data_IF_031561682519
#
_entry.id   IF_031561682519
#
_cell.length_a   1.000
_cell.length_b   1.000
_cell.length_c   1.000
_cell.angle_alpha   90.00
_cell.angle_beta   90.00
_cell.angle_gamma   90.00
#
_symmetry.space_group_name_H-M   'P 1'
#
loop_
_entity.id
_entity.type
_entity.pdbx_description
1 polymer ?
#
# COMPACT_ATOMS: atom_id res chain seq x y z
N UNK A 1 9.53 14.26 5.19
CA UNK A 1 8.58 12.69 3.60
C UNK A 1 7.56 12.44 4.75
N UNK A 2 6.35 12.84 4.06
CA UNK A 2 5.48 12.32 4.23
C UNK A 2 4.37 11.21 3.82
N UNK A 3 5.42 10.46 2.97
CA UNK A 3 4.62 9.16 2.44
C UNK A 3 5.96 8.16 3.41
N UNK A 4 5.14 6.91 3.20
CA UNK A 4 5.45 5.25 3.97
C UNK A 4 6.52 4.95 3.26
N UNK A 5 7.21 4.39 4.07
CA UNK A 5 8.85 3.56 3.65
C UNK A 5 8.38 2.24 3.77
N UNK A 6 8.40 1.85 2.42
CA UNK A 6 8.02 -0.08 2.28
C UNK A 6 9.31 -0.38 1.38
N UNK A 7 9.05 -1.73 1.66
CA UNK A 7 9.56 -2.94 1.03
C UNK A 7 9.42 -3.88 0.62
N UNK A 8 9.83 -4.84 -0.48
CA UNK A 8 8.91 -5.60 -0.74
C UNK A 8 9.68 -6.86 -1.82
N UNK A 9 9.61 -8.23 -1.93
CA UNK A 9 10.55 -9.36 -2.08
C UNK A 9 9.16 -9.92 -3.06
N UNK A 10 9.54 -10.10 -4.64
CA UNK A 10 8.74 -11.00 -5.70
C UNK A 10 9.71 -12.22 -5.61
N UNK A 11 8.90 -13.44 -5.19
CA UNK A 11 9.41 -14.68 -5.54
C UNK A 11 8.63 -15.10 -6.68
N UNK A 12 9.32 -15.54 -7.82
CA UNK A 12 8.49 -16.26 -9.25
C UNK A 12 8.32 -17.91 -8.39
N UNK A 13 7.37 -18.38 -9.22
CA UNK A 13 7.34 -19.82 -8.98
C UNK A 13 8.40 -20.19 -9.61
N UNK A 14 8.90 -20.42 -10.47
CA UNK A 14 10.64 -20.86 -10.30
C UNK A 14 11.68 -20.56 -9.60
N UNK A 15 11.32 -19.43 -8.75
CA UNK A 15 12.52 -18.99 -7.52
C UNK A 15 13.46 -17.96 -7.60
N UNK A 16 12.94 -17.36 -8.95
CA UNK A 16 13.55 -16.08 -9.35
C UNK A 16 13.21 -14.98 -8.31
N UNK A 17 14.23 -13.68 -7.67
CA UNK A 17 13.51 -13.43 -6.44
C UNK A 17 14.07 -11.80 -7.41
N UNK A 18 12.79 -10.94 -7.22
CA UNK A 18 13.29 -9.88 -7.15
C UNK A 18 12.96 -8.54 -6.05
N UNK A 19 13.38 -7.72 -6.06
CA UNK A 19 13.13 -7.17 -4.96
C UNK A 19 12.64 -5.52 -5.24
N UNK A 20 12.01 -4.63 -4.49
CA UNK A 20 11.56 -3.11 -4.62
C UNK A 20 11.24 -2.54 -3.14
N UNK A 21 11.98 -1.47 -3.65
CA UNK A 21 11.29 0.04 -2.41
C UNK A 21 10.56 0.72 -2.33
N UNK A 22 10.00 1.48 -1.85
CA UNK A 22 9.09 2.88 -2.12
C UNK A 22 10.29 3.76 -2.94
N UNK A 23 9.52 4.27 -4.06
CA UNK A 23 10.66 5.45 -5.21
C UNK A 23 11.91 5.18 -5.41
N UNK A 24 12.35 4.01 -5.34
CA UNK A 24 13.42 3.45 -5.68
C UNK A 24 13.82 4.00 -7.15
N UNK A 25 12.91 4.21 -7.85
CA UNK A 25 13.26 4.54 -9.55
C UNK A 25 12.67 5.63 -9.92
N UNK A 26 11.79 5.79 -9.55
CA UNK A 26 11.03 6.90 -9.79
C UNK A 26 10.19 7.61 -7.99
N UNK A 27 9.94 8.57 -8.27
CA UNK A 27 9.22 9.58 -7.13
C UNK A 27 7.87 9.10 -6.50
N UNK A 28 6.79 8.14 -7.20
CA UNK A 28 5.79 7.86 -6.96
C UNK A 28 5.61 6.87 -7.29
N UNK A 29 7.01 5.74 -7.47
CA UNK A 29 6.67 3.90 -7.25
C UNK A 29 6.43 3.71 -5.86
N UNK A 30 5.70 2.49 -5.89
CA UNK A 30 5.89 1.67 -5.10
C UNK A 30 6.56 0.69 -4.58
N UNK A 31 6.58 -0.07 -3.49
CA UNK A 31 7.75 -1.35 -3.45
C UNK A 31 7.69 -2.00 -4.47
N UNK A 32 5.88 -2.88 -4.17
CA UNK A 32 5.57 -4.14 -4.83
C UNK A 32 5.76 -3.62 -6.67
N UNK A 33 5.22 -2.45 -7.41
CA UNK A 33 5.44 -1.96 -8.67
C UNK A 33 6.86 -2.16 -8.96
N UNK A 34 8.03 -1.80 -8.08
CA UNK A 34 9.53 -1.15 -8.64
C UNK A 34 9.94 -3.20 -7.79
N UNK A 35 9.46 -3.75 -7.66
CA UNK A 35 9.85 -5.42 -7.87
C UNK A 35 9.35 -6.16 -8.78
N UNK A 36 7.90 -5.66 -9.48
CA UNK A 36 6.97 -5.95 -10.33
C UNK A 36 7.78 -5.66 -11.81
N UNK A 37 7.62 -4.31 -11.96
CA UNK A 37 9.05 -3.59 -13.03
C UNK A 37 10.18 -4.51 -13.44
N UNK A 38 10.99 -4.68 -12.26
CA UNK A 38 12.31 -5.40 -12.56
C UNK A 38 12.09 -6.94 -12.90
N UNK A 39 10.82 -7.58 -12.29
CA UNK A 39 11.01 -8.96 -12.47
C UNK A 39 10.62 -8.92 -14.56
N UNK A 40 9.65 -8.01 -14.76
CA UNK A 40 9.17 -7.62 -16.01
C UNK A 40 10.44 -7.50 -17.15
N UNK A 41 11.02 -6.45 -16.79
CA UNK A 41 12.43 -6.25 -17.59
C UNK A 41 13.42 -7.38 -17.35
N UNK A 42 13.20 -8.52 -16.82
CA UNK A 42 14.16 -9.56 -16.78
C UNK A 42 13.55 -11.15 -17.51
N UNK A 43 12.30 -10.63 -18.13
CA UNK A 43 11.38 -11.69 -18.89
C UNK A 43 10.70 -12.46 -17.97
N UNK A 44 11.03 -12.52 -16.20
CA UNK A 44 9.85 -13.43 -15.83
C UNK A 44 8.33 -13.64 -15.27
N UNK A 45 8.18 -14.84 -15.44
CA UNK A 45 6.64 -15.17 -15.52
C UNK A 45 6.18 -15.17 -14.13
N UNK A 46 5.49 -13.86 -14.29
CA UNK A 46 4.77 -13.50 -12.56
C UNK A 46 3.48 -14.28 -12.46
N UNK A 47 2.66 -15.03 -13.39
CA UNK A 47 1.55 -15.93 -12.93
C UNK A 47 2.22 -17.10 -12.08
N UNK A 48 1.75 -16.75 -11.07
CA UNK A 48 2.04 -18.18 -9.95
C UNK A 48 2.77 -17.22 -8.60
N UNK A 49 3.44 -16.43 -8.89
CA UNK A 49 4.64 -15.82 -8.28
C UNK A 49 3.72 -15.82 -7.02
N UNK A 50 4.69 -15.36 -5.37
CA UNK A 50 4.44 -14.78 -4.46
C UNK A 50 4.79 -13.41 -4.53
N UNK A 51 4.26 -12.44 -3.57
CA UNK A 51 4.71 -11.09 -3.15
C UNK A 51 5.02 -10.84 -1.48
N UNK A 52 5.68 -10.90 -1.20
CA UNK A 52 6.02 -10.35 0.35
C UNK A 52 6.46 -8.83 0.30
N UNK A 53 5.57 -8.30 1.23
CA UNK A 53 5.59 -6.65 1.11
C UNK A 53 5.80 -6.42 2.79
N UNK A 54 6.23 -5.41 3.35
CA UNK A 54 6.08 -4.38 4.82
C UNK A 54 5.36 -4.00 5.05
N UNK A 55 4.23 -3.67 4.11
CA UNK A 55 2.94 -2.72 4.15
C UNK A 55 1.55 -3.58 3.59
N UNK A 56 0.71 -3.38 3.55
CA UNK A 56 -0.89 -3.85 2.48
C UNK A 56 -1.02 -3.11 1.36
N UNK A 57 -0.52 -4.16 0.64
CA UNK A 57 -0.71 -3.39 -1.02
C UNK A 57 -1.79 -2.26 -0.94
N UNK A 58 -1.64 -0.86 -1.65
CA UNK A 58 -2.53 -0.15 -1.91
C UNK A 58 -3.44 -0.88 -2.73
N UNK A 59 -5.07 -0.14 -2.15
CA UNK A 59 -6.12 -0.97 -3.25
C UNK A 59 -6.66 0.49 -4.09
N UNK A 60 -6.15 2.01 -3.65
CA UNK A 60 -5.93 3.19 -4.51
C UNK A 60 -4.90 3.96 -4.57
N UNK A 61 -4.50 5.02 -5.45
CA UNK A 61 -3.82 5.71 -5.53
C UNK A 61 -3.89 7.02 -6.10
N UNK A 62 -3.28 8.14 -5.69
CA UNK A 62 -3.42 9.45 -6.28
C UNK A 62 -2.77 9.46 -8.04
N UNK A 63 -1.49 9.05 -7.46
CA UNK A 63 -0.15 9.15 -8.54
C UNK A 63 -0.76 8.42 -9.91
N UNK A 64 -1.21 7.44 -9.74
CA UNK A 64 -1.58 6.95 -10.65
C UNK A 64 -2.71 5.60 -11.17
N UNK A 65 -3.28 5.40 -12.26
CA UNK A 65 -4.53 4.60 -12.44
C UNK A 65 -4.67 3.31 -12.10
N UNK A 66 -3.65 2.69 -11.91
CA UNK A 66 -3.44 1.35 -10.99
C UNK A 66 -3.04 1.29 -9.68
N UNK A 67 -3.72 0.67 -8.97
CA UNK A 67 -3.16 0.25 -7.14
C UNK A 67 -2.00 -1.19 -7.22
N UNK A 68 -1.55 -1.14 -6.53
CA UNK A 68 -0.40 -2.22 -6.33
C UNK A 68 -1.42 -3.83 -6.06
N UNK A 69 -2.59 -3.53 -5.42
CA UNK A 69 -3.43 -4.74 -5.71
C UNK A 69 -4.01 -4.88 -6.77
N UNK A 70 -4.42 -3.62 -7.78
CA UNK A 70 -5.05 -4.17 -9.54
C UNK A 70 -3.37 -4.97 -10.22
N UNK A 71 -2.07 -4.30 -10.05
CA UNK A 71 -1.09 -4.69 -10.69
C UNK A 71 -0.78 -5.95 -10.23
N UNK A 72 -1.07 -6.58 -8.80
CA UNK A 72 -0.88 -7.94 -8.53
C UNK A 72 -1.84 -8.92 -9.21
N UNK A 73 -3.02 -8.41 -9.54
CA UNK A 73 -4.29 -9.27 -9.55
C UNK A 73 -3.79 -9.86 -11.11
N UNK A 74 -3.84 -8.53 -11.55
CA UNK A 74 -4.03 -8.57 -13.46
C UNK A 74 -2.80 -9.44 -13.65
N UNK A 75 -1.37 -9.20 -13.16
CA UNK A 75 -0.46 -10.62 -13.34
C UNK A 75 -0.88 -11.83 -12.69
N UNK A 76 -2.02 -12.28 -12.14
CA UNK A 76 -1.81 -13.39 -11.86
C UNK A 76 -1.11 -13.97 -10.74
N UNK A 77 -0.60 -12.79 -9.94
CA UNK A 77 -0.02 -13.63 -8.67
C UNK A 77 -1.13 -14.63 -7.92
N UNK A 78 0.36 -15.40 -6.97
CA UNK A 78 -0.93 -16.76 -6.39
C UNK A 78 -1.42 -16.24 -4.87
N UNK A 79 -0.51 -15.52 -4.26
CA UNK A 79 -0.21 -15.27 -2.87
C UNK A 79 0.41 -13.92 -2.51
N UNK A 80 -0.10 -13.12 -1.82
CA UNK A 80 0.77 -11.72 -1.09
C UNK A 80 0.76 -12.32 0.61
N UNK A 81 1.69 -11.93 1.16
CA UNK A 81 2.30 -11.83 2.33
C UNK A 81 2.47 -10.33 3.35
N UNK A 82 2.39 -9.95 3.77
CA UNK A 82 2.74 -8.48 4.09
C UNK A 82 2.77 -8.29 5.60
N UNK A 83 3.00 -7.46 6.33
CA UNK A 83 3.52 -7.40 8.06
C UNK A 83 2.49 -6.72 8.37
N UNK A 84 1.55 -5.46 8.19
CA UNK A 84 0.96 -4.64 8.49
C UNK A 84 0.16 -4.01 7.93
N UNK A 85 -1.31 -4.42 8.27
CA UNK A 85 -2.14 -2.74 7.22
C UNK A 85 -2.04 -1.56 7.34
N UNK A 86 -2.19 -1.21 6.12
CA UNK A 86 -2.32 0.14 6.11
C UNK A 86 -3.03 0.81 6.95
N UNK A 87 -2.46 1.70 7.87
CA UNK A 87 -3.54 2.63 8.93
C UNK A 87 -4.21 3.49 8.03
N UNK A 88 -5.27 3.63 8.84
CA UNK A 88 -6.45 4.58 7.96
C UNK A 88 -6.27 6.13 8.16
N UNK A 89 -4.71 6.53 7.76
CA UNK A 89 -4.84 7.99 8.11
C UNK A 89 -4.92 8.53 7.08
N UNK A 90 -4.77 8.13 5.69
CA UNK A 90 -5.29 8.93 4.34
C UNK A 90 -6.51 8.30 3.62
N UNK A 91 -6.27 7.23 3.35
CA UNK A 91 -7.86 6.55 2.82
C UNK A 91 -7.51 5.23 3.29
N UNK A 92 -9.22 4.44 3.82
CA UNK A 92 -8.94 3.37 4.11
C UNK A 92 -9.03 2.21 2.76
N UNK A 93 -7.62 1.62 3.63
CA UNK A 93 -7.39 0.59 2.75
C UNK A 93 -8.19 -0.52 2.60
N UNK A 94 -8.29 -1.19 1.40
CA UNK A 94 -8.97 -1.99 1.01
C UNK A 94 -8.00 -3.49 0.05
N UNK A 95 -6.89 -3.22 0.40
CA UNK A 95 -6.01 -3.77 -0.55
C UNK A 95 -6.29 -5.55 -0.24
N UNK A 96 -6.02 -5.98 0.89
CA UNK A 96 -6.55 -6.79 1.28
C UNK A 96 -7.80 -8.16 0.81
N UNK A 97 -8.86 -7.02 1.21
CA UNK A 97 -9.97 -7.25 0.67
C UNK A 97 -10.27 -7.62 -1.07
N UNK A 98 -9.73 -6.89 -1.83
CA UNK A 98 -9.81 -6.77 -3.03
C UNK A 98 -8.36 -7.82 -3.52
N UNK A 99 -7.80 -8.77 -2.97
CA UNK A 99 -6.91 -9.37 -3.66
C UNK A 99 -7.71 -10.78 -3.43
N UNK A 100 -8.21 -10.90 -1.98
CA UNK A 100 -9.10 -11.88 -1.28
C UNK A 100 -10.53 -12.37 -2.19
N UNK A 101 -11.12 -11.10 -2.57
CA UNK A 101 -11.75 -11.49 -3.49
C UNK A 101 -11.85 -11.59 -4.91
N UNK A 102 -9.99 -11.76 -5.54
CA UNK A 102 -9.66 -11.90 -6.98
C UNK A 102 -9.58 -13.21 -6.27
N UNK A 103 -9.80 -13.91 -5.59
CA UNK A 103 -9.01 -15.15 -5.18
C UNK A 103 -7.40 -15.60 -4.94
N UNK A 104 -6.66 -14.29 -4.28
CA UNK A 104 -5.41 -14.59 -3.98
C UNK A 104 -5.51 -14.67 -3.05
N UNK A 105 -4.36 -16.12 -2.65
CA UNK A 105 -4.20 -16.27 -0.60
C UNK A 105 -3.40 -15.16 -0.36
N UNK A 106 -3.42 -14.80 0.73
CA UNK A 106 -3.71 -13.01 1.50
C UNK A 106 -2.71 -13.81 3.15
N UNK A 107 -1.67 -13.82 3.25
CA UNK A 107 -0.90 -14.04 4.66
C UNK A 107 -0.61 -12.84 5.55
N UNK A 108 -1.11 -12.29 7.00
CA UNK A 108 -0.59 -11.17 7.11
C UNK A 108 0.77 -12.08 8.81
N UNK A 109 1.64 -11.51 8.19
CA UNK A 109 2.42 -11.54 9.16
C UNK A 109 3.19 -10.91 10.41
N UNK A 110 1.94 -10.71 11.16
CA UNK A 110 1.72 -10.09 12.68
C UNK A 110 2.93 -9.66 13.41
N UNK A 111 3.49 -10.82 13.23
CA UNK A 111 5.31 -11.30 14.42
C UNK A 111 5.70 -10.24 13.32
N UNK A 112 6.13 -9.68 12.34
CA UNK A 112 6.89 -8.59 11.67
C UNK A 112 6.06 -7.29 11.91
N UNK A 113 5.17 -6.96 12.27
CA UNK A 113 4.39 -5.45 12.31
C UNK A 113 5.10 -4.45 12.91
N UNK A 114 5.68 -4.56 14.17
CA UNK A 114 6.33 -3.86 15.12
C UNK A 114 7.56 -3.53 14.37
N UNK A 115 8.10 -4.11 13.40
CA UNK A 115 9.40 -3.39 12.65
C UNK A 115 9.15 -2.79 11.43
N UNK A 116 7.79 -3.55 10.77
CA UNK A 116 7.33 -2.38 9.82
C UNK A 116 6.97 -1.09 10.06
N UNK A 117 6.27 -1.19 11.17
CA UNK A 117 5.79 0.43 12.05
C UNK A 117 7.25 0.91 12.33
N UNK A 118 8.03 0.54 12.57
CA UNK A 118 9.69 1.22 13.34
C UNK A 118 9.85 1.71 12.18
N UNK A 119 10.34 1.34 11.01
CA UNK A 119 10.58 2.33 9.40
C UNK A 119 9.78 3.09 9.21
N UNK A 120 8.66 3.34 10.06
CA UNK A 120 7.59 4.34 9.71
C UNK A 120 7.12 5.41 10.84
N UNK A 121 8.51 5.34 11.84
CA UNK A 121 8.22 6.19 12.69
C UNK A 121 7.94 7.54 12.70
N UNK A 122 8.74 8.36 11.63
CA UNK A 122 8.69 9.30 10.87
C UNK A 122 6.99 9.86 10.39
N UNK A 123 6.55 9.38 10.16
CA UNK A 123 5.00 9.55 9.91
C UNK A 123 4.25 9.30 11.42
N UNK A 124 4.01 7.92 11.63
CA UNK A 124 3.52 7.48 12.85
C UNK A 124 3.22 8.30 14.09
N UNK A 125 4.85 9.09 14.75
CA UNK A 125 4.69 10.46 15.27
C UNK A 125 4.30 11.49 15.32
N UNK A 126 3.63 11.93 14.20
CA UNK A 126 2.54 13.11 13.67
C UNK A 126 1.86 13.60 14.33
N UNK A 127 1.04 14.61 14.88
CA UNK A 127 -0.11 14.42 15.22
C UNK A 127 -1.14 14.09 14.33
N UNK A 128 -1.87 13.47 14.95
CA UNK A 128 -3.77 12.60 14.11
C UNK A 128 -4.17 13.76 14.18
N UNK A 129 -4.39 14.26 12.81
CA UNK A 129 -5.10 15.25 12.41
C UNK A 129 -6.40 14.54 11.70
N UNK A 130 -7.62 14.64 12.48
CA UNK A 130 -8.88 14.08 12.22
C UNK A 130 -9.57 14.73 11.60
N UNK A 131 -9.48 14.75 10.27
CA UNK A 131 -10.68 15.34 9.06
C UNK A 131 -11.96 15.47 9.02
N UNK A 132 -12.67 14.79 10.56
CA UNK A 132 -14.04 15.24 10.73
C UNK A 132 -13.86 16.37 12.05
N UNK A 133 -13.01 17.32 12.03
CA UNK A 133 -13.48 18.35 13.16
C UNK A 133 -13.69 19.36 12.25
N UNK A 134 -13.53 19.59 11.06
CA UNK A 134 -13.88 21.16 10.43
C UNK A 134 -14.94 21.04 9.48
N UNK A 135 -16.65 20.63 10.42
CA UNK A 135 -17.94 21.05 9.79
C UNK A 135 -18.32 21.07 11.08
N UNK A 136 -18.05 22.10 11.43
CA UNK A 136 -19.27 22.95 13.01
C UNK A 136 -18.25 24.50 13.32
N UNK A 137 -18.99 25.42 12.25
CA UNK A 137 -19.17 26.41 12.63
C UNK A 137 -19.67 27.47 11.38
N UNK A 138 -20.84 27.44 11.46
CA UNK A 138 -21.80 27.87 10.64
C UNK A 138 -21.70 29.51 11.16
N UNK A 139 -21.52 30.53 10.93
CA UNK A 139 -21.84 31.98 12.28
C UNK A 139 -23.54 31.74 11.68
N UNK A 140 -24.39 31.79 12.50
CA UNK A 140 -25.61 32.56 13.13
C UNK A 140 -25.99 34.01 12.29
N UNK A 141 -26.99 33.78 11.50
CA UNK A 141 -27.63 35.13 10.80
C UNK A 141 -28.47 35.25 11.61
N UNK A 142 -28.18 36.46 12.61
CA UNK A 142 -28.90 37.07 13.96
C UNK A 142 -29.21 38.14 13.09
N UNK A 143 -30.60 38.40 12.80
CA UNK A 143 -31.25 39.95 12.73
C UNK A 143 -30.91 40.84 12.25
N UNK A 144 -31.82 41.57 10.91
CA UNK A 144 -31.35 42.80 11.21
C UNK A 144 -33.36 43.09 10.96
N UNK A 145 -33.82 43.50 12.09
CA UNK A 145 -35.03 44.35 12.16
C UNK A 145 -34.45 45.82 12.67
N UNK A 146 -34.55 46.39 11.50
CA UNK A 146 -35.17 48.19 11.96
C UNK A 146 -35.26 48.99 10.45
#
# INVERSE_FOLDING_TARGET
DKAYSVGAVLVTRDGQVFTGYSRETAPDNHAEEEAILKAEQAGATLEGATIYSSMEPCSTRRSKPRSCSALIIDRRMKRVVFAVREPDRFVRCRGEQSLRDAGIEVCVLESLAKQALEANAHILSGPIVNPAAESSTRPDAADRRA
#
